data_IF_590483673498
#
_entry.id   IF_590483673498
#
_cell.length_a   1.000
_cell.length_b   1.000
_cell.length_c   1.000
_cell.angle_alpha   90.00
_cell.angle_beta   90.00
_cell.angle_gamma   90.00
#
_symmetry.space_group_name_H-M   'P 1'
#
loop_
_entity.id
_entity.type
_entity.pdbx_description
1 polymer ?
#
# COMPACT_ATOMS: atom_id res chain seq x y z
N UNK A 1 -20.82 25.27 10.87
CA UNK A 1 -20.03 23.96 10.28
C UNK A 1 -19.91 23.35 10.94
N UNK A 2 -20.58 21.85 10.75
CA UNK A 2 -19.62 21.17 11.39
C UNK A 2 -18.87 20.76 11.19
N UNK A 3 -17.30 20.81 11.98
CA UNK A 3 -16.32 19.75 11.80
C UNK A 3 -16.71 18.55 11.93
N UNK A 4 -16.29 18.06 10.14
CA UNK A 4 -16.41 15.78 10.50
C UNK A 4 -15.23 16.20 11.35
N UNK A 5 -15.76 14.83 12.11
CA UNK A 5 -14.48 13.95 12.74
C UNK A 5 -13.49 13.55 12.04
N UNK A 6 -12.26 13.79 12.25
CA UNK A 6 -11.30 13.14 11.63
C UNK A 6 -11.72 11.92 11.36
N UNK A 7 -11.96 10.95 10.10
CA UNK A 7 -12.22 9.89 9.91
C UNK A 7 -10.97 9.03 9.88
N UNK A 8 -10.93 7.65 10.27
CA UNK A 8 -10.14 6.60 10.08
C UNK A 8 -9.32 6.68 8.90
N UNK A 9 -7.68 6.46 9.53
CA UNK A 9 -6.62 6.19 8.14
C UNK A 9 -6.78 5.98 6.89
N UNK A 10 -7.99 4.84 7.31
CA UNK A 10 -8.77 4.08 5.56
C UNK A 10 -9.53 5.17 5.20
N UNK A 11 -10.49 5.85 5.58
CA UNK A 11 -11.46 6.60 5.38
C UNK A 11 -10.93 7.45 4.91
N UNK A 12 -9.42 8.25 4.86
CA UNK A 12 -8.47 9.51 4.85
C UNK A 12 -8.26 8.75 3.25
N UNK A 13 -7.72 8.05 3.40
CA UNK A 13 -6.85 7.41 2.46
C UNK A 13 -7.68 7.12 1.04
N UNK A 14 -9.10 6.53 1.30
CA UNK A 14 -9.98 5.84 0.67
C UNK A 14 -10.31 7.73 0.12
N UNK A 15 -10.30 8.93 0.94
CA UNK A 15 -11.01 9.98 0.10
C UNK A 15 -9.84 10.45 -0.09
N UNK A 16 -8.98 10.26 -0.91
CA UNK A 16 -7.79 10.95 -1.35
C UNK A 16 -7.83 9.71 -2.68
N UNK A 17 -7.98 8.86 -2.79
CA UNK A 17 -8.10 7.40 -3.87
C UNK A 17 -9.47 7.91 -4.90
N UNK A 18 -10.71 8.51 -3.76
CA UNK A 18 -11.85 8.78 -4.56
C UNK A 18 -11.40 10.63 -5.33
N UNK A 19 -10.58 11.13 -5.42
CA UNK A 19 -10.24 12.33 -6.13
C UNK A 19 -10.12 12.55 -7.43
N UNK A 20 -10.82 13.56 -8.42
CA UNK A 20 -10.58 13.78 -9.34
C UNK A 20 -8.78 14.22 -9.97
N UNK A 21 -8.31 13.06 -10.79
CA UNK A 21 -6.54 13.05 -10.94
C UNK A 21 -6.74 13.72 -12.39
N UNK A 22 -7.80 14.01 -13.21
CA UNK A 22 -7.71 14.60 -14.66
C UNK A 22 -7.11 16.10 -14.28
N UNK A 23 -5.95 15.94 -14.78
CA UNK A 23 -5.81 17.51 -14.60
C UNK A 23 -5.38 18.29 -16.37
N UNK A 24 -5.80 17.71 -17.09
CA UNK A 24 -5.81 18.47 -18.25
C UNK A 24 -6.17 19.95 -18.50
N UNK A 25 -7.92 19.90 -17.77
CA UNK A 25 -7.67 21.75 -17.76
C UNK A 25 -7.07 22.68 -17.13
N UNK A 26 -6.12 22.10 -16.21
CA UNK A 26 -5.26 22.98 -15.47
C UNK A 26 -4.03 23.09 -16.35
N UNK A 27 -3.66 21.78 -16.75
CA UNK A 27 -2.52 22.01 -18.21
C UNK A 27 -2.75 23.09 -19.01
N UNK A 28 -3.92 22.88 -19.50
CA UNK A 28 -4.20 23.93 -20.96
C UNK A 28 -4.06 25.15 -20.28
N UNK A 29 -4.77 25.30 -19.03
CA UNK A 29 -4.58 26.74 -18.87
C UNK A 29 -3.02 27.39 -18.04
N UNK A 30 -2.21 26.53 -18.36
CA UNK A 30 -0.51 26.97 -17.30
C UNK A 30 0.04 27.36 -19.07
N UNK A 31 -0.34 26.36 -19.86
CA UNK A 31 0.19 26.21 -21.15
C UNK A 31 -0.05 28.09 -22.13
N UNK A 32 -1.90 28.14 -22.02
CA UNK A 32 -2.06 29.31 -21.91
C UNK A 32 -1.29 30.49 -21.65
N UNK A 33 -0.68 30.48 -20.46
CA UNK A 33 -0.24 31.96 -19.59
C UNK A 33 1.47 31.85 -20.40
N UNK A 34 2.12 30.46 -20.41
CA UNK A 34 3.06 30.60 -21.14
C UNK A 34 3.51 31.08 -22.48
N UNK A 35 2.26 30.68 -23.43
CA UNK A 35 2.38 31.14 -24.32
C UNK A 35 2.03 32.78 -24.54
N UNK A 36 1.15 33.83 -23.70
CA UNK A 36 0.77 34.81 -23.55
C UNK A 36 2.16 35.37 -22.97
N UNK A 37 3.29 35.13 -22.71
CA UNK A 37 4.19 35.37 -21.40
C UNK A 37 5.37 35.50 -23.13
N UNK A 38 5.30 34.27 -23.68
CA UNK A 38 6.20 34.50 -25.18
C UNK A 38 5.72 35.68 -26.31
N UNK A 39 4.21 35.45 -26.33
CA UNK A 39 3.54 36.81 -26.94
C UNK A 39 4.18 38.29 -26.49
N UNK A 40 4.21 38.47 -24.85
CA UNK A 40 4.40 39.78 -24.79
C UNK A 40 6.55 39.79 -24.85
N UNK A 41 6.99 38.59 -25.32
CA UNK A 41 8.45 38.93 -25.12
C UNK A 41 8.34 39.63 -26.51
N UNK A 42 7.99 39.04 -27.57
CA UNK A 42 7.71 39.30 -29.10
C UNK A 42 7.49 40.63 -29.74
N UNK A 43 6.15 41.46 -28.65
CA UNK A 43 5.90 42.68 -28.84
C UNK A 43 6.59 43.30 -28.51
N UNK A 44 7.64 43.33 -26.77
CA UNK A 44 8.57 44.65 -26.31
C UNK A 44 9.77 43.97 -27.59
N UNK A 45 10.63 42.94 -28.12
CA UNK A 45 11.10 43.15 -29.13
C UNK A 45 11.07 43.80 -30.41
N UNK A 46 10.13 43.65 -31.04
CA UNK A 46 9.23 44.34 -31.81
C UNK A 46 9.00 45.91 -31.66
N UNK A 47 8.93 46.31 -30.51
CA UNK A 47 8.70 47.80 -30.24
C UNK A 47 10.19 47.99 -30.13
N UNK A 48 10.71 46.93 -29.64
CA UNK A 48 12.20 47.96 -29.33
C UNK A 48 12.86 48.17 -31.01
N UNK A 49 13.06 47.05 -31.72
CA UNK A 49 13.30 47.37 -33.21
C UNK A 49 12.67 48.70 -33.91
N UNK A 50 11.57 48.75 -34.03
CA UNK A 50 10.51 49.67 -34.98
C UNK A 50 9.33 51.14 -33.77
N UNK A 51 10.48 51.50 -32.65
CA UNK A 51 9.52 52.50 -32.20
C UNK A 51 9.99 53.74 -32.55
N UNK A 52 10.52 53.92 -33.92
CA UNK A 52 10.31 55.19 -34.69
C UNK A 52 11.03 56.04 -34.17
N UNK A 53 11.68 56.20 -32.94
CA UNK A 53 12.67 57.20 -32.56
C UNK A 53 13.82 57.73 -32.95
N UNK A 54 14.06 59.04 -33.57
CA UNK A 54 15.10 59.47 -34.13
C UNK A 54 16.40 59.44 -33.18
N UNK A 55 15.90 59.90 -31.89
CA UNK A 55 16.69 60.53 -31.08
C UNK A 55 17.30 59.44 -30.23
N UNK A 56 19.31 59.16 -30.37
CA UNK A 56 19.91 58.01 -29.73
C UNK A 56 19.36 58.04 -28.24
N UNK A 57 19.26 59.06 -28.01
CA UNK A 57 18.80 59.05 -26.24
C UNK A 57 17.75 58.41 -25.78
N UNK A 58 16.75 58.42 -26.33
CA UNK A 58 15.37 57.91 -26.59
C UNK A 58 15.64 56.47 -26.96
N UNK A 59 15.96 56.34 -28.00
CA UNK A 59 16.50 54.69 -28.29
C UNK A 59 17.22 53.87 -27.14
N UNK A 60 18.32 54.62 -26.59
CA UNK A 60 18.79 53.99 -25.55
C UNK A 60 17.98 53.46 -24.45
N UNK A 61 17.45 54.45 -23.88
CA UNK A 61 16.43 54.50 -23.09
C UNK A 61 15.47 52.97 -23.06
N UNK A 62 14.79 52.87 -24.44
CA UNK A 62 13.96 52.27 -24.62
C UNK A 62 14.48 50.97 -24.79
N UNK A 63 15.88 50.61 -25.21
CA UNK A 63 16.82 49.38 -25.17
C UNK A 63 16.94 48.76 -23.84
N UNK A 64 17.39 49.57 -22.93
CA UNK A 64 17.32 49.55 -21.51
C UNK A 64 16.01 48.96 -20.80
N UNK A 65 15.04 50.04 -21.41
CA UNK A 65 14.22 49.07 -20.44
C UNK A 65 13.58 47.89 -21.38
N UNK A 66 13.45 47.68 -22.32
CA UNK A 66 13.17 46.39 -23.22
C UNK A 66 14.30 45.00 -22.64
N UNK A 67 15.51 45.68 -22.97
CA UNK A 67 16.18 44.71 -21.72
C UNK A 67 15.87 44.17 -20.35
N UNK A 68 15.72 44.86 -19.50
CA UNK A 68 15.26 44.83 -18.09
C UNK A 68 13.83 44.27 -18.04
N UNK A 69 12.59 44.29 -19.24
CA UNK A 69 11.75 44.09 -18.93
C UNK A 69 11.35 42.36 -19.29
N UNK A 70 12.23 42.63 -20.48
CA UNK A 70 12.85 40.67 -21.54
C UNK A 70 13.08 39.89 -20.12
N UNK A 71 14.19 40.43 -18.94
CA UNK A 71 15.12 39.60 -18.26
C UNK A 71 14.08 39.47 -16.93
N UNK A 72 12.51 40.47 -16.58
CA UNK A 72 11.70 39.81 -15.54
C UNK A 72 10.95 39.14 -16.18
N UNK A 73 10.14 39.51 -16.93
CA UNK A 73 9.33 38.41 -18.50
C UNK A 73 9.88 36.84 -17.96
N UNK A 74 11.15 36.98 -18.40
CA UNK A 74 11.82 35.11 -18.26
C UNK A 74 11.87 34.65 -16.87
N UNK A 75 12.61 35.85 -15.83
CA UNK A 75 12.30 34.93 -14.71
C UNK A 75 11.12 34.25 -14.19
N UNK A 76 9.78 35.44 -14.66
CA UNK A 76 8.38 35.20 -13.99
C UNK A 76 7.88 34.23 -14.67
N UNK A 77 8.36 33.79 -16.62
CA UNK A 77 8.46 32.29 -16.76
C UNK A 77 8.76 30.93 -16.13
N UNK A 78 10.25 31.20 -15.37
CA UNK A 78 11.04 30.09 -15.10
C UNK A 78 10.15 30.24 -13.52
N UNK A 79 10.09 30.95 -12.76
CA UNK A 79 8.77 30.82 -11.75
C UNK A 79 7.40 30.06 -11.57
N UNK A 80 7.25 30.41 -12.80
CA UNK A 80 5.58 29.78 -13.31
C UNK A 80 6.09 28.24 -13.43
N UNK A 81 7.33 28.10 -14.60
CA UNK A 81 7.79 26.67 -14.54
C UNK A 81 7.90 25.59 -13.34
N UNK A 82 8.83 26.37 -12.01
CA UNK A 82 9.44 25.43 -11.38
C UNK A 82 8.37 25.64 -10.72
N UNK A 83 7.13 26.33 -10.34
CA UNK A 83 6.07 25.88 -9.00
C UNK A 83 4.69 25.15 -9.83
N UNK A 84 5.40 25.16 -11.39
CA UNK A 84 4.00 24.12 -11.95
C UNK A 84 4.56 22.81 -12.02
N UNK A 85 6.13 22.22 -11.99
CA UNK A 85 6.54 21.43 -11.70
C UNK A 85 6.46 20.74 -10.42
N UNK A 86 6.41 21.78 -9.53
CA UNK A 86 6.35 21.14 -7.85
C UNK A 86 4.72 20.80 -7.69
N UNK A 87 3.75 21.58 -8.47
CA UNK A 87 2.26 21.41 -8.55
C UNK A 87 1.86 19.80 -9.32
N UNK A 88 2.70 19.61 -10.41
CA UNK A 88 2.92 18.38 -11.32
C UNK A 88 3.39 16.79 -10.32
N UNK A 89 4.61 17.10 -9.54
CA UNK A 89 5.05 16.11 -8.24
C UNK A 89 4.04 15.70 -7.56
N UNK A 90 3.50 16.61 -6.83
CA UNK A 90 2.93 16.45 -5.32
C UNK A 90 1.25 15.92 -6.13
N UNK A 91 0.29 16.24 -7.04
CA UNK A 91 -0.24 15.36 -7.97
C UNK A 91 0.33 13.88 -8.36
N UNK A 92 1.28 13.63 -8.92
CA UNK A 92 1.99 12.52 -8.53
C UNK A 92 1.93 11.80 -7.53
N UNK A 93 2.31 11.97 -6.51
CA UNK A 93 2.50 11.89 -5.12
C UNK A 93 0.95 11.48 -4.62
N UNK A 94 -0.33 12.26 -4.83
CA UNK A 94 -0.97 11.66 -4.53
C UNK A 94 -1.74 10.75 -5.26
N UNK A 95 -1.38 10.43 -6.78
CA UNK A 95 -1.76 9.06 -7.54
C UNK A 95 -1.15 7.95 -6.93
N UNK A 96 0.07 8.27 -6.61
CA UNK A 96 1.02 6.78 -5.91
C UNK A 96 0.15 6.30 -4.91
N UNK A 97 -0.27 7.49 -4.17
CA UNK A 97 -1.06 6.76 -2.75
C UNK A 97 -2.89 6.03 -3.02
N UNK A 98 -3.32 6.61 -3.99
CA UNK A 98 -4.32 6.10 -4.67
C UNK A 98 -3.77 4.73 -5.28
N UNK A 99 -3.17 4.83 -6.10
CA UNK A 99 -2.66 3.41 -6.60
C UNK A 99 -2.25 2.20 -5.72
N UNK A 100 -1.52 2.89 -4.68
CA UNK A 100 -1.15 1.55 -3.54
C UNK A 100 -2.39 1.40 -2.69
N UNK A 101 -3.21 2.22 -2.35
CA UNK A 101 -4.82 1.64 -1.71
C UNK A 101 -5.62 0.69 -2.61
N UNK A 102 -5.73 1.33 -3.76
CA UNK A 102 -6.42 0.59 -4.66
C UNK A 102 -6.02 -0.96 -5.03
N UNK A 103 -4.67 -0.97 -4.95
CA UNK A 103 -3.69 -2.17 -5.28
C UNK A 103 -3.93 -3.54 -3.92
N UNK A 104 -3.56 -2.95 -2.96
CA UNK A 104 -3.25 -3.06 -1.43
C UNK A 104 -4.65 -3.34 -0.48
N UNK A 105 -5.28 -2.91 -0.57
CA UNK A 105 -6.09 -2.18 0.96
C UNK A 105 -7.58 -2.98 0.17
N UNK A 106 -8.27 -4.22 0.82
CA UNK A 106 -9.24 -4.26 0.90
C UNK A 106 -10.52 -3.53 1.59
N UNK A 107 -11.66 -3.53 0.66
CA UNK A 107 -12.84 -2.27 1.42
C UNK A 107 -13.70 -3.22 2.54
N UNK A 108 -13.39 -4.72 2.55
CA UNK A 108 -14.39 -5.38 3.36
C UNK A 108 -13.30 -6.40 4.27
N UNK A 109 -13.82 -6.48 5.39
CA UNK A 109 -12.78 -6.76 6.74
C UNK A 109 -12.91 -8.55 7.01
N UNK A 110 -13.60 -8.97 6.13
CA UNK A 110 -14.12 -10.49 5.45
C UNK A 110 -14.27 -10.85 4.52
N UNK A 111 -13.75 -11.79 4.07
CA UNK A 111 -14.14 -12.60 2.53
C UNK A 111 -15.25 -12.83 2.65
N UNK A 112 -15.82 -13.04 0.67
CA UNK A 112 -16.99 -13.52 0.68
C UNK A 112 -17.43 -14.77 1.16
N UNK A 113 -16.61 -15.57 0.96
CA UNK A 113 -16.51 -17.26 1.43
C UNK A 113 -16.37 -16.84 3.24
N UNK A 114 -15.31 -16.31 3.69
CA UNK A 114 -15.86 -16.42 5.40
C UNK A 114 -17.10 -15.64 5.78
N UNK A 115 -17.92 -14.89 4.86
CA UNK A 115 -19.84 -14.39 5.28
C UNK A 115 -20.09 -14.95 5.15
N UNK A 116 -19.70 -16.14 3.63
CA UNK A 116 -20.65 -17.20 3.77
C UNK A 116 -20.99 -18.73 4.93
N UNK A 117 -19.68 -18.42 5.14
CA UNK A 117 -19.11 -19.61 6.37
C UNK A 117 -19.90 -19.07 7.77
N UNK A 118 -19.51 -17.28 8.33
CA UNK A 118 -20.34 -17.14 9.30
C UNK A 118 -21.75 -17.24 9.13
N UNK A 119 -22.74 -16.80 7.86
CA UNK A 119 -24.00 -17.51 7.54
C UNK A 119 -24.43 -18.45 7.86
N UNK A 120 -23.86 -19.76 7.28
CA UNK A 120 -23.91 -21.16 7.79
C UNK A 120 -23.89 -21.62 9.56
N UNK A 121 -22.85 -20.77 10.11
CA UNK A 121 -22.84 -21.20 11.44
C UNK A 121 -24.03 -20.62 12.37
N UNK A 122 -24.44 -19.50 12.25
CA UNK A 122 -25.87 -18.93 12.28
C UNK A 122 -27.10 -19.37 12.40
N UNK A 123 -26.91 -20.50 11.05
CA UNK A 123 -28.63 -20.95 10.65
C UNK A 123 -28.55 -21.89 11.13
N UNK A 124 -27.41 -22.69 11.52
CA UNK A 124 -27.45 -24.26 12.33
C UNK A 124 -28.11 -24.29 13.73
N UNK A 125 -27.61 -23.41 14.20
CA UNK A 125 -28.00 -23.51 15.33
C UNK A 125 -27.03 -24.14 16.69
N UNK A 126 -26.30 -24.71 16.03
CA UNK A 126 -24.83 -25.80 16.54
C UNK A 126 -23.66 -24.47 16.79
N UNK A 127 -23.51 -24.79 17.93
CA UNK A 127 -21.55 -23.65 18.54
C UNK A 127 -20.88 -24.12 17.22
N UNK A 128 -20.43 -23.63 16.21
CA UNK A 128 -19.87 -23.37 15.57
C UNK A 128 -18.39 -23.27 16.17
N UNK A 129 -17.52 -24.38 16.20
CA UNK A 129 -16.08 -24.26 16.91
C UNK A 129 -15.26 -23.97 16.28
N UNK A 130 -14.52 -22.79 15.81
CA UNK A 130 -13.43 -22.95 15.58
C UNK A 130 -11.82 -23.29 15.77
N UNK A 131 -11.27 -24.28 15.41
CA UNK A 131 -9.76 -24.68 16.21
C UNK A 131 -8.87 -24.30 15.47
N UNK A 132 -8.25 -23.20 16.62
CA UNK A 132 -6.98 -22.64 15.84
C UNK A 132 -5.41 -22.95 16.78
N UNK A 133 -4.45 -23.07 16.57
CA UNK A 133 -3.89 -23.53 17.40
C UNK A 133 -2.92 -22.08 17.48
N UNK A 134 -2.79 -22.33 19.02
CA UNK A 134 -2.30 -21.20 19.62
C UNK A 134 -1.35 -21.70 20.63
N UNK A 135 0.02 -20.77 20.84
CA UNK A 135 0.56 -21.05 22.30
C UNK A 135 0.86 -22.71 22.55
N UNK A 136 0.84 -23.32 21.71
CA UNK A 136 1.26 -24.71 21.67
C UNK A 136 0.43 -25.81 22.02
N UNK A 137 -1.16 -25.31 21.99
CA UNK A 137 -2.59 -25.89 21.93
C UNK A 137 -3.48 -25.50 20.87
N UNK A 138 -4.46 -26.68 20.70
CA UNK A 138 -5.31 -26.50 19.83
C UNK A 138 -6.69 -25.90 20.96
N UNK A 139 -6.74 -24.46 20.47
CA UNK A 139 -7.82 -23.62 20.99
C UNK A 139 -9.00 -23.81 20.58
N UNK A 140 -10.18 -24.29 21.08
CA UNK A 140 -11.48 -24.00 20.62
C UNK A 140 -11.97 -22.44 20.88
N UNK A 141 -12.58 -22.03 19.63
CA UNK A 141 -13.09 -20.34 19.69
C UNK A 141 -14.27 -20.56 19.35
N UNK A 142 -15.34 -19.94 19.71
CA UNK A 142 -16.79 -19.71 19.09
C UNK A 142 -16.50 -18.33 17.86
N UNK A 143 -17.29 -18.99 16.98
CA UNK A 143 -17.34 -18.51 15.49
C UNK A 143 -17.21 -17.33 15.47
N UNK A 144 -18.18 -16.34 16.74
CA UNK A 144 -18.21 -14.96 16.70
C UNK A 144 -17.34 -14.66 17.19
N UNK A 145 -16.22 -15.09 18.45
CA UNK A 145 -15.10 -14.88 18.66
C UNK A 145 -14.20 -14.35 17.75
N UNK A 146 -14.20 -15.60 17.11
CA UNK A 146 -12.87 -15.80 15.96
C UNK A 146 -13.07 -14.69 14.93
N UNK A 147 -14.49 -14.48 14.30
CA UNK A 147 -14.82 -13.39 13.05
C UNK A 147 -14.94 -12.32 13.92
N UNK A 148 -15.06 -11.76 14.81
CA UNK A 148 -15.04 -10.41 15.73
C UNK A 148 -13.16 -9.89 15.68
N UNK A 149 -12.59 -11.03 15.93
CA UNK A 149 -11.04 -11.16 16.50
C UNK A 149 -10.28 -11.01 15.11
N UNK A 150 -10.49 -11.77 14.20
CA UNK A 150 -10.02 -11.70 12.65
C UNK A 150 -10.63 -10.46 11.78
N UNK A 151 -11.61 -10.14 12.12
CA UNK A 151 -12.53 -8.43 11.77
C UNK A 151 -11.48 -7.30 12.14
N UNK A 152 -10.93 -7.30 13.75
CA UNK A 152 -10.18 -6.23 14.32
C UNK A 152 -8.98 -6.34 14.26
N UNK A 153 -8.46 -7.55 13.91
CA UNK A 153 -7.13 -7.80 13.54
C UNK A 153 -6.59 -7.19 12.15
N UNK A 154 -7.62 -7.68 10.87
CA UNK A 154 -7.93 -6.91 9.64
C UNK A 154 -8.00 -5.38 9.50
N UNK A 155 -9.11 -4.70 10.72
CA UNK A 155 -8.81 -3.29 10.96
C UNK A 155 -7.84 -3.17 10.85
N UNK A 156 -6.73 -3.69 12.01
CA UNK A 156 -5.80 -2.59 12.67
C UNK A 156 -4.27 -2.92 11.53
N UNK A 157 -4.44 -3.94 11.00
CA UNK A 157 -3.34 -3.75 9.55
C UNK A 157 -3.72 -3.07 8.58
N UNK A 158 -4.93 -2.87 8.11
CA UNK A 158 -5.51 -1.58 7.71
C UNK A 158 -5.29 -0.30 7.62
N UNK A 159 -5.60 -0.09 9.04
CA UNK A 159 -5.23 1.32 9.59
C UNK A 159 -3.95 1.65 9.66
N UNK A 160 -2.92 0.99 9.59
CA UNK A 160 -1.52 0.78 9.77
C UNK A 160 -0.62 1.17 8.91
N UNK A 161 -1.26 0.37 7.08
CA UNK A 161 -0.94 0.63 6.02
C UNK A 161 -1.31 2.09 5.68
N UNK A 162 -2.88 2.19 5.62
CA UNK A 162 -3.48 3.74 5.59
C UNK A 162 -2.20 5.05 5.91
N UNK A 163 -2.23 4.50 7.09
CA UNK A 163 -1.27 5.55 8.36
C UNK A 163 0.14 5.88 7.98
N UNK A 164 0.79 4.76 7.44
CA UNK A 164 2.20 4.40 6.17
C UNK A 164 2.13 5.17 5.55
N UNK A 165 1.02 5.22 4.68
CA UNK A 165 0.94 5.74 3.15
C UNK A 165 0.45 7.18 3.13
N UNK A 166 -0.36 7.73 4.27
CA UNK A 166 -0.37 9.11 4.61
C UNK A 166 0.70 9.69 5.07
N UNK A 167 1.18 9.17 5.92
CA UNK A 167 2.17 9.88 6.60
C UNK A 167 3.93 9.66 5.54
N UNK A 168 3.91 8.95 4.54
CA UNK A 168 4.53 9.58 3.58
C UNK A 168 4.53 10.21 2.67
N UNK A 169 3.01 10.09 1.87
CA UNK A 169 2.41 11.24 1.37
C UNK A 169 2.40 12.89 1.80
N UNK A 170 2.33 13.20 3.20
CA UNK A 170 2.21 14.09 3.92
C UNK A 170 3.65 14.57 3.97
N UNK A 171 4.28 13.59 4.01
CA UNK A 171 6.16 14.24 3.81
C UNK A 171 6.34 14.81 2.81
N UNK A 172 6.23 14.41 1.85
CA UNK A 172 6.43 14.56 0.59
C UNK A 172 5.74 15.94 -0.04
N UNK A 173 4.76 15.94 0.44
CA UNK A 173 4.06 16.85 0.12
C UNK A 173 3.90 18.66 0.76
N UNK A 174 4.32 17.93 2.05
CA UNK A 174 5.13 19.16 3.04
C UNK A 174 6.32 19.53 2.10
N UNK A 175 6.93 18.77 1.88
CA UNK A 175 8.53 19.37 1.01
C UNK A 175 8.38 20.32 -0.54
N UNK A 176 7.22 19.49 -0.88
CA UNK A 176 6.39 20.16 -1.75
C UNK A 176 5.88 21.53 -1.44
N UNK A 177 5.36 21.86 -0.55
CA UNK A 177 4.79 23.08 -0.09
C UNK A 177 6.19 24.32 0.50
N UNK A 178 7.01 23.40 1.07
CA UNK A 178 8.36 24.14 1.10
C UNK A 178 9.09 24.45 -0.06
N UNK A 179 9.23 23.90 -0.78
CA UNK A 179 9.92 24.47 -2.59
C UNK A 179 9.06 25.22 -3.15
N UNK A 180 7.82 24.75 -3.26
CA UNK A 180 6.78 26.17 -3.74
C UNK A 180 6.75 27.35 -2.51
N UNK A 181 7.17 27.60 -1.57
CA UNK A 181 7.74 28.90 -0.54
C UNK A 181 9.12 29.31 -1.50
N UNK A 182 9.95 28.74 -1.81
CA UNK A 182 11.45 28.59 -1.90
C UNK A 182 11.17 29.32 -3.61
N UNK A 183 10.37 28.93 -4.20
CA UNK A 183 10.10 29.41 -5.86
C UNK A 183 8.92 30.49 -5.59
N UNK A 184 8.37 30.88 -4.24
CA UNK A 184 7.42 32.01 -4.77
C UNK A 184 8.65 33.71 -4.31
N UNK A 185 9.58 33.27 -2.95
CA UNK A 185 10.53 33.93 -2.29
C UNK A 185 11.20 34.29 -3.48
N UNK A 186 12.09 33.48 -4.34
CA UNK A 186 13.14 33.80 -5.46
C UNK A 186 12.38 34.88 -6.69
N UNK A 187 11.03 34.73 -6.62
CA UNK A 187 10.26 36.11 -7.30
C UNK A 187 10.51 37.43 -6.80
N UNK A 188 10.80 37.16 -5.68
CA UNK A 188 10.52 38.69 -4.31
C UNK A 188 12.51 38.92 -4.94
N UNK A 189 13.20 38.49 -5.21
CA UNK A 189 14.52 38.76 -4.92
C UNK A 189 14.66 38.66 -6.47
N UNK A 190 14.50 40.14 -7.18
CA UNK A 190 14.75 40.05 -8.19
C UNK A 190 16.15 40.74 -8.70
N UNK A 191 16.79 40.97 -7.45
CA UNK A 191 18.02 41.57 -7.71
C UNK A 191 19.01 40.62 -7.11
N UNK A 192 19.85 40.24 -7.61
CA UNK A 192 21.42 40.39 -8.17
C UNK A 192 22.50 39.24 -8.25
N UNK A 193 22.00 38.42 -9.35
CA UNK A 193 22.70 37.24 -9.43
C UNK A 193 22.02 36.01 -10.85
N UNK A 194 21.02 36.42 -11.70
CA UNK A 194 20.70 35.94 -12.40
C UNK A 194 21.64 35.44 -13.77
N UNK A 195 22.81 34.68 -13.42
CA UNK A 195 23.50 34.66 -15.08
C UNK A 195 22.62 32.60 -15.18
N UNK A 196 22.29 33.16 -16.41
CA UNK A 196 21.38 31.98 -17.76
C UNK A 196 22.25 30.90 -17.55
N UNK A 197 22.60 29.93 -16.19
CA UNK A 197 22.36 28.35 -16.23
C UNK A 197 21.19 28.33 -16.43
N UNK A 198 21.03 27.17 -16.92
CA UNK A 198 19.73 26.34 -17.76
C UNK A 198 19.58 25.26 -16.06
N UNK A 199 18.79 25.92 -15.27
CA UNK A 199 18.31 25.33 -14.60
C UNK A 199 17.84 23.62 -14.78
N UNK A 200 18.71 22.52 -13.97
CA UNK A 200 18.17 21.46 -13.95
C UNK A 200 16.62 21.45 -13.72
N UNK A 201 16.21 20.49 -14.25
CA UNK A 201 14.46 19.85 -13.54
C UNK A 201 14.66 19.95 -11.78
N UNK A 202 13.40 20.59 -11.56
CA UNK A 202 13.74 20.53 -9.94
C UNK A 202 13.84 18.85 -9.77
N UNK A 203 14.58 18.52 -8.74
CA UNK A 203 14.69 17.35 -8.10
C UNK A 203 13.34 16.77 -7.74
N UNK A 204 13.27 15.40 -7.83
CA UNK A 204 11.93 14.55 -7.31
C UNK A 204 11.47 15.05 -6.36
N UNK A 205 10.12 15.04 -6.07
CA UNK A 205 9.49 14.79 -4.61
C UNK A 205 9.91 13.40 -3.91
N UNK A 206 9.64 13.15 -2.75
CA UNK A 206 9.96 11.66 -2.35
C UNK A 206 8.87 10.73 -2.85
N UNK A 207 9.28 9.54 -3.61
CA UNK A 207 7.96 9.16 -3.70
C UNK A 207 7.28 8.10 -2.44
N UNK A 208 6.55 7.53 -2.42
CA UNK A 208 5.86 6.53 -1.48
C UNK A 208 5.94 5.17 -1.80
N UNK A 209 6.86 4.47 -1.12
CA UNK A 209 7.54 3.20 -0.84
C UNK A 209 6.16 2.46 -0.11
N UNK A 210 5.57 1.49 -1.16
CA UNK A 210 4.66 0.47 -0.16
C UNK A 210 5.45 -0.08 0.89
N UNK A 211 4.62 0.07 2.10
CA UNK A 211 4.71 -0.42 3.14
C UNK A 211 4.79 -1.87 3.20
N UNK A 212 4.29 -3.00 2.21
CA UNK A 212 4.30 -4.12 2.09
C UNK A 212 5.93 -4.57 1.83
N UNK A 213 6.47 -4.37 1.08
CA UNK A 213 7.35 -4.19 0.39
C UNK A 213 8.90 -3.92 1.44
N UNK A 214 8.24 -3.09 2.39
CA UNK A 214 9.27 -2.67 3.19
C UNK A 214 9.25 -3.36 4.59
N UNK A 215 9.69 -4.73 4.75
CA UNK A 215 9.78 -5.41 6.49
C UNK A 215 10.48 -4.36 7.33
N UNK A 216 9.82 -5.11 8.52
CA UNK A 216 10.46 -3.90 9.59
C UNK A 216 12.11 -3.96 9.71
N UNK A 217 12.46 -2.76 9.14
CA UNK A 217 14.14 -2.84 8.85
C UNK A 217 14.53 -1.35 7.92
N UNK A 218 13.04 -1.36 6.88
CA UNK A 218 13.79 -0.64 5.59
C UNK A 218 13.95 0.65 5.61
N UNK A 219 14.53 1.48 6.96
CA UNK A 219 14.71 2.51 7.05
C UNK A 219 16.10 2.94 6.16
N UNK A 220 15.91 3.28 5.10
CA UNK A 220 16.55 4.26 4.21
C UNK A 220 17.46 3.73 3.30
N UNK A 221 17.49 4.22 1.69
CA UNK A 221 18.25 4.57 0.66
C UNK A 221 17.49 5.29 -0.37
N UNK A 222 17.13 6.37 -0.35
CA UNK A 222 16.77 6.97 -1.60
C UNK A 222 18.11 7.62 -1.97
N UNK A 223 18.57 6.93 -3.61
CA UNK A 223 19.19 7.88 -5.39
C UNK A 223 18.75 7.10 -6.34
N UNK A 224 17.91 7.66 -6.68
CA UNK A 224 17.64 7.05 -8.31
C UNK A 224 17.91 7.51 -9.55
N UNK A 225 18.71 8.41 -9.80
CA UNK A 225 18.80 9.11 -11.07
C UNK A 225 20.56 10.03 -11.08
N UNK A 226 20.93 9.60 -12.34
CA UNK A 226 21.10 8.97 -13.64
C UNK A 226 22.16 8.79 -14.10
N UNK A 227 21.93 7.86 -15.25
CA UNK A 227 23.32 7.60 -16.29
C UNK A 227 24.46 6.62 -16.13
N UNK A 228 24.68 5.70 -17.25
CA UNK A 228 26.20 5.41 -16.98
C UNK A 228 26.01 3.76 -18.04
N UNK A 229 26.36 3.42 -18.94
CA UNK A 229 26.15 2.52 -19.60
C UNK A 229 27.81 1.38 -19.45
N UNK A 230 27.42 0.39 -18.69
CA UNK A 230 27.87 -0.76 -19.82
C UNK A 230 27.87 -1.96 -19.40
N UNK A 231 27.48 -3.15 -20.53
CA UNK A 231 28.31 -4.48 -20.41
C UNK A 231 27.35 -5.50 -19.68
N UNK A 232 26.87 -6.38 -19.91
CA UNK A 232 26.86 -8.15 -19.58
C UNK A 232 26.00 -8.02 -18.25
N UNK A 233 25.42 -9.76 -18.90
CA UNK A 233 24.59 -10.16 -19.71
C UNK A 233 24.66 -12.10 -19.19
N UNK A 234 24.22 -12.66 -18.72
CA UNK A 234 24.33 -14.00 -18.41
C UNK A 234 24.55 -14.23 -16.53
N UNK A 235 23.94 -15.02 -15.92
CA UNK A 235 23.12 -16.13 -16.82
C UNK A 235 23.85 -17.72 -15.86
N UNK A 236 23.14 -18.07 -14.80
CA UNK A 236 24.33 -19.59 -14.52
C UNK A 236 25.22 -19.50 -13.46
N UNK A 237 25.00 -20.00 -12.03
CA UNK A 237 24.87 -21.30 -11.48
C UNK A 237 25.60 -22.26 -11.33
N UNK A 238 25.26 -23.04 -10.28
CA UNK A 238 25.89 -23.69 -9.49
C UNK A 238 26.66 -22.96 -8.38
N UNK A 239 27.21 -23.61 -7.35
CA UNK A 239 26.93 -24.95 -6.95
C UNK A 239 27.10 -24.65 -4.79
N UNK A 240 26.39 -25.46 -4.30
CA UNK A 240 26.52 -26.91 -3.72
C UNK A 240 26.44 -27.08 -1.93
N UNK A 241 26.30 -27.87 -1.19
CA UNK A 241 25.92 -29.16 -1.59
C UNK A 241 25.13 -29.49 -0.57
N UNK A 242 24.13 -30.93 -0.28
CA UNK A 242 23.12 -31.90 -1.06
C UNK A 242 22.29 -32.34 -0.23
N UNK A 243 21.10 -32.31 -0.77
CA UNK A 243 20.34 -33.55 -0.66
C UNK A 243 19.20 -33.75 0.77
N UNK A 244 18.04 -34.22 0.70
CA UNK A 244 17.03 -34.69 -0.45
C UNK A 244 15.60 -34.95 0.05
N UNK A 245 14.69 -35.15 -0.79
CA UNK A 245 14.64 -35.13 -2.68
C UNK A 245 13.60 -34.75 -2.91
N UNK A 246 12.90 -34.42 -3.82
CA UNK A 246 11.36 -34.71 -4.57
C UNK A 246 10.33 -34.83 -3.57
N UNK A 247 9.03 -34.09 -4.50
CA UNK A 247 8.88 -34.24 -5.86
C UNK A 247 8.09 -32.99 -6.69
N UNK A 248 8.75 -32.59 -7.98
CA UNK A 248 8.26 -31.58 -8.97
C UNK A 248 6.79 -31.28 -9.39
N UNK A 249 6.23 -30.44 -9.30
CA UNK A 249 5.01 -29.90 -10.41
C UNK A 249 5.71 -28.84 -10.80
N UNK A 250 5.62 -28.29 -11.96
CA UNK A 250 5.71 -27.28 -12.31
C UNK A 250 4.07 -25.62 -11.95
N UNK A 251 4.35 -24.43 -12.24
CA UNK A 251 3.30 -24.20 -12.34
C UNK A 251 2.22 -23.24 -11.19
N UNK A 252 2.36 -23.89 -10.00
CA UNK A 252 1.15 -23.54 -8.80
C UNK A 252 1.98 -22.83 -8.05
N UNK A 253 1.35 -21.25 -7.66
CA UNK A 253 1.73 -20.39 -6.75
C UNK A 253 2.01 -21.36 -5.45
N UNK A 254 2.54 -20.11 -4.68
CA UNK A 254 2.75 -20.73 -3.10
C UNK A 254 1.80 -20.32 -2.34
N UNK A 255 0.96 -21.61 -2.04
CA UNK A 255 -0.27 -21.17 -1.41
C UNK A 255 0.41 -20.82 0.09
N UNK A 256 -0.43 -19.69 0.42
CA UNK A 256 -0.32 -19.03 1.87
C UNK A 256 -0.20 -20.07 2.82
N UNK A 257 0.48 -19.90 3.79
CA UNK A 257 0.52 -21.36 4.65
C UNK A 257 1.22 -22.39 4.60
N UNK A 258 1.75 -22.65 3.33
CA UNK A 258 2.86 -24.17 2.94
C UNK A 258 4.03 -23.51 3.96
N UNK A 259 4.86 -22.54 4.42
CA UNK A 259 6.01 -22.39 4.98
C UNK A 259 5.33 -22.45 6.46
N UNK A 260 4.27 -22.32 7.04
CA UNK A 260 3.93 -22.00 8.21
C UNK A 260 4.14 -23.04 9.44
N UNK A 261 4.82 -22.59 10.30
CA UNK A 261 5.33 -23.79 11.46
C UNK A 261 4.31 -23.39 12.43
N UNK A 262 3.55 -24.31 13.26
CA UNK A 262 2.65 -23.93 14.50
C UNK A 262 3.66 -24.22 15.22
N UNK A 263 3.23 -22.50 15.95
CA UNK A 263 4.23 -22.95 17.42
C UNK A 263 3.98 -23.87 18.56
N UNK A 264 5.19 -24.84 18.69
CA UNK A 264 4.63 -25.50 19.79
C UNK A 264 4.53 -27.36 19.22
N UNK A 265 4.36 -27.16 17.97
CA UNK A 265 3.83 -28.51 17.26
C UNK A 265 5.00 -28.83 16.26
N UNK A 266 5.36 -30.54 15.90
CA UNK A 266 6.47 -30.50 15.48
C UNK A 266 6.39 -30.90 13.92
N UNK A 267 7.01 -30.37 13.05
CA UNK A 267 7.33 -30.06 11.40
C UNK A 267 6.37 -31.64 10.57
N UNK A 268 5.92 -31.43 9.71
CA UNK A 268 5.69 -32.48 8.77
C UNK A 268 6.46 -33.27 8.93
N UNK A 269 5.88 -34.51 9.38
CA UNK A 269 6.98 -35.90 9.25
C UNK A 269 7.85 -36.24 10.89
N UNK A 270 7.34 -35.80 11.53
CA UNK A 270 8.09 -36.00 12.98
C UNK A 270 6.53 -36.62 13.60
N UNK A 271 6.68 -37.70 14.52
CA UNK A 271 6.27 -38.19 15.51
C UNK A 271 5.60 -37.06 16.75
N UNK A 272 4.22 -36.29 16.77
CA UNK A 272 3.97 -35.82 18.15
C UNK A 272 2.77 -36.58 19.13
N UNK A 273 3.41 -36.49 20.24
CA UNK A 273 2.33 -36.54 21.09
C UNK A 273 0.76 -35.60 20.83
N UNK A 274 -0.47 -36.69 21.63
CA UNK A 274 -2.03 -35.73 21.21
C UNK A 274 -1.76 -34.00 21.69
N UNK A 275 -2.20 -33.06 20.77
CA UNK A 275 -1.91 -31.48 21.34
C UNK A 275 -2.85 -31.32 22.36
N UNK A 276 -2.24 -30.84 23.89
CA UNK A 276 -3.25 -29.84 24.37
C UNK A 276 -4.49 -29.05 23.95
N UNK A 277 -5.88 -29.30 24.74
CA UNK A 277 -6.98 -28.57 23.96
C UNK A 277 -7.48 -27.31 25.47
N UNK A 278 -7.29 -26.32 24.44
CA UNK A 278 -7.62 -24.95 25.43
C UNK A 278 -9.14 -24.53 25.12
N UNK A 279 -9.91 -23.51 25.91
CA UNK A 279 -11.21 -22.50 25.43
C UNK A 279 -10.56 -21.45 25.58
N UNK A 280 -10.62 -20.75 24.77
CA UNK A 280 -10.92 -18.93 24.97
C UNK A 280 -11.36 -17.59 24.71
N UNK A 281 -11.84 -17.28 25.20
CA UNK A 281 -13.02 -16.45 25.11
C UNK A 281 -12.92 -15.23 24.17
N UNK A 282 -11.38 -15.06 24.43
CA UNK A 282 -11.05 -14.01 24.10
C UNK A 282 -9.79 -14.44 22.99
N UNK A 283 -9.48 -13.55 22.07
CA UNK A 283 -8.51 -13.92 21.02
C UNK A 283 -8.00 -12.73 20.06
N UNK A 284 -8.38 -11.37 20.71
CA UNK A 284 -7.84 -10.42 20.19
C UNK A 284 -5.81 -10.69 20.15
N UNK A 285 -5.17 -9.83 19.04
CA UNK A 285 -3.70 -9.80 19.30
C UNK A 285 -2.77 -11.40 19.18
N UNK A 286 -3.32 -12.14 18.63
CA UNK A 286 -3.23 -14.07 18.94
C UNK A 286 -2.62 -14.21 17.49
N UNK A 287 -2.69 -13.03 16.26
CA UNK A 287 -2.26 -13.05 14.79
C UNK A 287 -3.15 -14.59 13.95
N UNK A 288 -4.28 -14.07 13.94
CA UNK A 288 -5.43 -14.62 13.22
C UNK A 288 -5.20 -14.86 11.89
N UNK A 289 -4.89 -13.60 11.29
CA UNK A 289 -3.97 -13.50 10.05
C UNK A 289 -2.99 -14.65 9.64
N UNK A 290 -3.09 -15.03 8.06
CA UNK A 290 -2.47 -15.77 7.48
C UNK A 290 -2.30 -17.26 8.64
N UNK A 291 -2.89 -17.67 9.59
CA UNK A 291 -2.81 -18.49 10.60
C UNK A 291 -3.78 -19.61 10.62
N UNK A 292 -3.18 -20.92 10.14
CA UNK A 292 -4.68 -21.54 9.81
C UNK A 292 -5.26 -22.42 9.98
N UNK A 293 -6.43 -22.31 10.06
CA UNK A 293 -8.04 -22.42 11.63
C UNK A 293 -8.46 -24.09 10.68
N UNK A 294 -9.04 -25.03 11.15
CA UNK A 294 -9.72 -26.35 11.72
C UNK A 294 -8.86 -27.08 10.73
N UNK A 295 -7.55 -27.20 11.22
CA UNK A 295 -6.64 -28.09 10.52
C UNK A 295 -6.62 -29.33 11.67
N UNK A 296 -6.25 -30.53 10.13
CA UNK A 296 -6.27 -31.84 10.88
C UNK A 296 -5.01 -32.55 11.57
N UNK A 297 -5.64 -33.25 12.70
CA UNK A 297 -4.65 -33.77 13.71
C UNK A 297 -3.99 -34.72 12.96
N UNK A 298 -2.98 -35.11 12.44
CA UNK A 298 -1.91 -36.10 11.92
C UNK A 298 -0.53 -36.73 13.17
N UNK A 299 -0.51 -37.97 12.48
CA UNK A 299 0.75 -38.53 13.87
C UNK A 299 1.86 -37.73 12.96
N UNK A 300 2.11 -36.99 12.08
CA UNK A 300 3.37 -36.22 11.10
C UNK A 300 3.10 -34.98 11.17
N UNK A 301 2.30 -34.17 12.35
CA UNK A 301 1.66 -32.70 12.58
C UNK A 301 0.30 -32.15 12.08
N UNK A 302 0.33 -31.04 11.96
CA UNK A 302 -1.19 -30.71 11.33
C UNK A 302 -1.13 -30.09 10.04
N UNK A 303 -1.99 -30.38 9.23
CA UNK A 303 -2.39 -30.78 7.79
C UNK A 303 -3.73 -29.75 7.74
N UNK A 304 -3.73 -29.07 6.12
CA UNK A 304 -4.75 -28.38 5.71
C UNK A 304 -5.58 -27.28 6.31
N UNK A 305 -6.72 -27.35 6.57
CA UNK A 305 -7.20 -26.20 6.76
C UNK A 305 -7.19 -24.90 5.94
N UNK A 306 -7.55 -23.51 7.23
CA UNK A 306 -8.33 -22.40 6.27
C UNK A 306 -7.47 -21.35 6.66
N UNK A 307 -6.20 -20.95 6.19
CA UNK A 307 -5.65 -19.33 6.07
C UNK A 307 -6.51 -18.24 6.14
N UNK A 308 -6.68 -17.13 6.26
CA UNK A 308 -7.19 -16.00 6.19
C UNK A 308 -6.37 -15.17 5.59
N UNK A 309 -6.97 -14.57 4.47
CA UNK A 309 -6.09 -13.21 3.60
C UNK A 309 -5.60 -12.36 4.44
N UNK A 310 -4.62 -11.57 5.00
CA UNK A 310 -4.65 -10.24 5.40
C UNK A 310 -5.68 -8.95 4.48
N UNK A 311 -5.44 -7.98 5.51
CA UNK A 311 -6.46 -7.03 4.25
C UNK A 311 -5.34 -5.97 3.68
N UNK A 312 -4.26 -6.26 4.33
CA UNK A 312 -3.60 -5.31 2.99
C UNK A 312 -2.78 -6.28 2.07
N UNK A 313 -3.15 -7.36 1.46
CA UNK A 313 -2.95 -7.82 0.12
C UNK A 313 -4.47 -8.47 -0.87
N UNK A 314 -5.02 -6.96 -1.03
CA UNK A 314 -6.34 -7.27 -2.08
C UNK A 314 -6.37 -8.51 -3.31
N UNK A 315 -4.71 -8.22 -3.85
CA UNK A 315 -4.99 -9.02 -4.87
C UNK A 315 -5.15 -10.54 -4.15
N UNK A 316 -5.08 -10.81 -3.04
CA UNK A 316 -5.24 -12.47 -2.53
C UNK A 316 -6.27 -13.01 -3.12
N UNK A 317 -6.49 -14.39 -4.12
CA UNK A 317 -7.37 -15.06 -4.83
C UNK A 317 -8.39 -14.99 -3.60
N UNK A 318 -8.06 -15.37 -2.02
CA UNK A 318 -9.20 -15.53 -1.28
C UNK A 318 -10.16 -14.06 -0.87
N UNK A 319 -9.72 -12.88 -1.38
CA UNK A 319 -10.85 -12.23 -1.56
C UNK A 319 -11.12 -12.20 -2.68
N UNK A 320 -11.52 -12.72 -3.69
CA UNK A 320 -12.61 -13.02 -4.94
C UNK A 320 -13.63 -13.84 -4.72
N UNK A 321 -15.14 -13.13 -5.04
CA UNK A 321 -16.46 -13.61 -4.25
C UNK A 321 -16.66 -15.14 -5.01
N UNK A 322 -15.96 -15.66 -6.06
CA UNK A 322 -16.15 -16.71 -6.31
C UNK A 322 -14.91 -17.63 -5.30
N UNK A 323 -14.49 -17.34 -4.66
CA UNK A 323 -13.39 -18.23 -4.11
C UNK A 323 -13.94 -18.97 -2.95
N UNK A 324 -13.92 -20.21 -2.55
CA UNK A 324 -14.73 -20.99 -1.55
C UNK A 324 -13.69 -21.30 -0.81
N UNK A 325 -13.60 -21.37 0.71
CA UNK A 325 -12.93 -22.39 1.86
C UNK A 325 -13.40 -23.73 1.60
N UNK A 326 -11.94 -24.32 1.47
CA UNK A 326 -11.81 -25.85 1.55
C UNK A 326 -12.96 -26.24 2.37
N UNK A 327 -13.85 -27.52 1.58
CA UNK A 327 -14.81 -27.92 2.47
C UNK A 327 -14.63 -29.20 3.85
N UNK A 328 -12.95 -29.11 4.04
CA UNK A 328 -12.70 -29.62 5.12
C UNK A 328 -12.44 -28.64 6.50
N UNK A 329 -11.95 -27.74 5.85
CA UNK A 329 -11.83 -26.68 6.66
C UNK A 329 -13.52 -25.67 6.89
N UNK A 330 -14.44 -25.90 6.72
CA UNK A 330 -15.47 -25.32 7.33
C UNK A 330 -16.26 -26.26 7.96
N UNK A 331 -16.22 -27.56 7.94
CA UNK A 331 -16.50 -28.95 8.58
C UNK A 331 -16.63 -28.85 10.24
N UNK A 332 -17.78 -28.58 10.60
CA UNK A 332 -17.73 -28.65 12.06
C UNK A 332 -17.00 -30.12 12.76
N UNK A 333 -16.11 -29.53 13.44
CA UNK A 333 -15.71 -30.38 14.76
C UNK A 333 -14.98 -31.52 14.28
N UNK A 334 -14.50 -31.88 12.80
CA UNK A 334 -13.76 -32.96 12.42
C UNK A 334 -12.31 -32.53 13.56
N UNK A 335 -11.38 -31.51 13.59
CA UNK A 335 -10.17 -31.17 14.42
C UNK A 335 -10.35 -31.25 15.98
N UNK A 336 -11.29 -31.84 16.17
CA UNK A 336 -11.65 -32.30 17.57
C UNK A 336 -12.02 -33.69 17.70
N UNK A 337 -12.92 -34.25 16.88
CA UNK A 337 -13.69 -35.50 16.83
C UNK A 337 -12.37 -36.72 16.51
N UNK A 338 -10.83 -36.21 16.40
CA UNK A 338 -10.17 -37.51 15.49
C UNK A 338 -9.28 -37.98 16.90
N UNK A 339 -9.40 -37.19 18.02
CA UNK A 339 -9.04 -37.75 19.28
C UNK A 339 -9.25 -37.93 20.60
N UNK A 340 -10.20 -36.99 20.88
CA UNK A 340 -10.83 -36.80 22.45
C UNK A 340 -12.36 -36.52 22.62
N UNK A 341 -13.26 -36.72 22.01
CA UNK A 341 -15.04 -37.13 22.16
C UNK A 341 -15.17 -38.39 22.12
N UNK A 342 -14.44 -39.19 22.41
CA UNK A 342 -14.82 -40.76 23.30
C UNK A 342 -15.22 -41.06 24.55
N UNK A 343 -15.25 -39.52 25.49
CA UNK A 343 -15.27 -39.95 26.75
C UNK A 343 -16.67 -39.18 27.67
N UNK A 344 -17.48 -38.43 26.84
CA UNK A 344 -18.54 -37.29 27.06
C UNK A 344 -20.08 -38.16 26.83
N UNK A 345 -19.91 -38.86 26.37
CA UNK A 345 -21.78 -39.64 25.76
C UNK A 345 -21.96 -41.11 25.81
N UNK A 346 -21.94 -41.45 27.31
CA UNK A 346 -21.66 -42.63 27.90
C UNK A 346 -22.12 -42.50 29.40
N UNK A 347 -23.46 -42.70 29.95
CA UNK A 347 -24.51 -42.24 31.29
C UNK A 347 -25.57 -42.04 31.17
N UNK A 348 -26.85 -41.93 29.80
CA UNK A 348 -28.08 -42.20 30.08
C UNK A 348 -28.13 -43.41 30.15
N UNK A 349 -28.29 -44.68 31.03
CA UNK A 349 -28.84 -46.18 31.09
C UNK A 349 -30.54 -46.07 30.90
N UNK A 350 -31.05 -46.84 29.44
CA UNK A 350 -31.86 -46.91 29.28
C UNK A 350 -31.93 -48.93 29.82
N UNK A 351 -32.61 -48.74 30.59
CA UNK A 351 -32.63 -50.34 30.73
C UNK A 351 -34.23 -51.04 31.67
N UNK A 352 -35.04 -52.01 31.08
CA UNK A 352 -36.22 -51.77 32.27
C UNK A 352 -37.36 -51.36 32.08
#
# INVERSE_FOLDING_TARGET
MKRRAHGSFFERLRAVSDLRYDDSADEAAYQVVLDEIGECERLVRAYESANGYHSEQVRSAISEWARAFLADLGATRDQLRDGHDVVVQARGVMRQARDLFQANVSDELLTGAERGWRAAADVVGAVATVVAPLGGALCLLGAETYFSSLAEERHREREEYCQNVIEQMNASLNEGAGRMQGVIDKGGEANDSRISTKHPAAAPLPQIVDPNLGGPGGAGSGAGAPGGADGSGGGLGGDGSTGAGGDGSAGGGVLAGRDWASEGFARPGAVQDPPPYARLSDVDGVGLVGRPVNQTVTPNGLVGGYAPPSAVHASDPRWDPSYRIPHDAIGVGRAASSGALGALAGGAAVSA
#
